data_IF_279374266848
#
_entry.id   IF_279374266848
#
_cell.length_a   1.000
_cell.length_b   1.000
_cell.length_c   1.000
_cell.angle_alpha   90.00
_cell.angle_beta   90.00
_cell.angle_gamma   90.00
#
_symmetry.space_group_name_H-M   'P 1'
#
loop_
_entity.id
_entity.type
_entity.pdbx_description
1 polymer ?
#
# COMPACT_ATOMS: atom_id res chain seq x y z
N UNK A 1 -13.50 -9.91 0.90
CA UNK A 1 -14.59 -9.05 1.60
C UNK A 1 -14.57 -7.78 1.40
N UNK A 2 -15.41 -7.26 0.17
CA UNK A 2 -14.71 -6.13 -0.69
C UNK A 2 -14.70 -4.82 0.41
N UNK A 3 -13.64 -4.17 0.97
CA UNK A 3 -13.27 -3.23 1.71
C UNK A 3 -13.71 -2.15 0.93
N UNK A 4 -14.95 -1.60 1.01
CA UNK A 4 -16.02 -0.08 0.49
C UNK A 4 -16.03 0.60 1.39
N UNK A 5 -15.77 1.84 1.22
CA UNK A 5 -14.88 2.98 2.14
C UNK A 5 -16.58 3.70 2.00
N UNK A 6 -17.15 3.78 3.30
CA UNK A 6 -18.30 4.95 2.92
C UNK A 6 -17.92 6.30 3.50
N UNK A 7 -18.02 6.79 2.36
CA UNK A 7 -17.88 8.78 3.12
C UNK A 7 -19.41 9.53 2.96
N UNK A 8 -19.45 10.14 3.85
CA UNK A 8 -20.70 11.08 4.02
C UNK A 8 -20.06 12.64 3.61
N UNK A 9 -20.94 12.90 2.35
CA UNK A 9 -20.62 14.39 1.88
C UNK A 9 -21.71 15.02 2.23
N UNK A 10 -21.73 16.11 3.25
CA UNK A 10 -23.14 16.67 3.74
C UNK A 10 -23.58 17.93 2.77
N UNK A 11 -24.81 18.18 2.39
CA UNK A 11 -25.08 19.51 1.74
C UNK A 11 -24.46 19.26 0.40
N UNK A 12 -24.44 18.35 -0.34
CA UNK A 12 -23.99 18.09 -1.40
C UNK A 12 -24.73 18.52 -3.11
N UNK A 13 -26.16 18.67 -2.77
CA UNK A 13 -26.65 19.24 -4.18
C UNK A 13 -27.11 20.50 -3.37
N UNK A 14 -27.08 21.31 -2.30
CA UNK A 14 -26.77 22.78 -2.03
C UNK A 14 -25.61 23.21 -2.31
N UNK A 15 -24.69 22.20 -2.35
CA UNK A 15 -23.20 23.31 -2.98
C UNK A 15 -23.37 23.26 -4.45
N UNK A 16 -24.01 22.07 -5.10
CA UNK A 16 -22.87 21.79 -6.41
C UNK A 16 -23.80 22.16 -7.54
N UNK A 17 -25.90 22.03 -7.04
CA UNK A 17 -26.81 22.08 -7.93
C UNK A 17 -27.38 20.76 -8.21
N UNK A 18 -28.38 20.30 -9.46
CA UNK A 18 -28.21 19.42 -9.32
C UNK A 18 -28.05 18.26 -10.37
N UNK A 19 -27.77 19.48 -11.15
CA UNK A 19 -27.44 19.30 -12.47
C UNK A 19 -25.45 18.39 -12.79
N UNK A 20 -25.15 19.03 -11.67
CA UNK A 20 -23.28 18.50 -11.26
C UNK A 20 -23.48 17.29 -10.41
N UNK A 21 -24.79 17.08 -9.84
CA UNK A 21 -24.71 15.95 -8.50
C UNK A 21 -25.20 14.62 -9.17
N UNK A 22 -25.76 15.20 -10.39
CA UNK A 22 -26.40 13.58 -11.90
C UNK A 22 -24.75 13.50 -12.27
N UNK A 23 -24.05 14.72 -12.86
CA UNK A 23 -22.90 14.27 -13.28
C UNK A 23 -22.03 13.71 -12.94
N UNK A 24 -21.93 13.78 -11.25
CA UNK A 24 -21.33 13.08 -10.24
C UNK A 24 -21.28 12.04 -9.74
N UNK A 25 -22.98 11.15 -9.78
CA UNK A 25 -23.64 9.91 -10.07
C UNK A 25 -22.86 9.72 -11.28
N UNK A 26 -23.05 9.79 -12.52
CA UNK A 26 -22.22 9.27 -13.50
C UNK A 26 -20.69 8.53 -13.25
N UNK A 27 -20.08 9.91 -13.20
CA UNK A 27 -19.04 9.57 -13.08
C UNK A 27 -18.57 8.65 -11.50
N UNK A 28 -18.77 8.58 -10.57
CA UNK A 28 -19.21 7.42 -9.80
C UNK A 28 -19.31 5.76 -10.15
N UNK A 29 -20.50 6.05 -10.64
CA UNK A 29 -21.00 4.67 -11.47
C UNK A 29 -20.23 4.40 -12.67
N UNK A 30 -19.33 4.81 -13.06
CA UNK A 30 -18.55 4.61 -14.44
C UNK A 30 -17.27 4.04 -13.54
N UNK A 31 -16.85 4.31 -12.20
CA UNK A 31 -15.62 3.87 -11.38
C UNK A 31 -16.21 2.95 -10.45
N UNK A 32 -17.50 2.26 -10.45
CA UNK A 32 -17.94 1.23 -9.35
C UNK A 32 -17.67 1.65 -8.40
N UNK A 33 -18.19 2.98 -8.21
CA UNK A 33 -18.68 3.99 -6.89
C UNK A 33 -20.25 4.16 -7.05
N UNK A 34 -20.70 3.98 -5.55
CA UNK A 34 -22.56 4.46 -5.60
C UNK A 34 -22.52 5.78 -5.07
N UNK A 35 -23.06 6.99 -5.76
CA UNK A 35 -23.36 7.90 -4.70
C UNK A 35 -24.51 8.09 -4.55
N UNK A 36 -25.29 7.67 -3.33
CA UNK A 36 -26.63 7.43 -2.78
C UNK A 36 -27.47 8.62 -2.02
N UNK A 37 -28.20 9.06 -1.47
CA UNK A 37 -28.86 10.01 -0.48
C UNK A 37 -29.32 9.08 0.59
N UNK A 38 -28.80 9.64 1.93
CA UNK A 38 -28.93 8.61 3.20
C UNK A 38 -30.24 9.46 3.61
N UNK A 39 -31.83 8.58 3.08
CA UNK A 39 -32.98 8.92 3.76
C UNK A 39 -33.39 10.54 3.56
N UNK A 40 -34.25 11.03 4.01
CA UNK A 40 -34.66 12.42 3.47
C UNK A 40 -33.85 13.61 3.91
N UNK A 41 -32.64 13.35 4.78
CA UNK A 41 -31.83 14.01 4.91
C UNK A 41 -30.76 14.85 3.87
N UNK A 42 -30.48 16.27 3.93
CA UNK A 42 -29.25 16.71 2.70
C UNK A 42 -28.09 15.51 2.71
N UNK A 43 -28.08 14.91 3.24
CA UNK A 43 -26.41 13.81 3.51
C UNK A 43 -26.56 12.74 2.53
N UNK A 44 -25.11 12.61 1.93
CA UNK A 44 -24.86 11.72 0.90
C UNK A 44 -23.80 11.55 1.14
N UNK A 45 -24.06 10.35 0.63
CA UNK A 45 -23.42 8.93 0.65
C UNK A 45 -22.53 8.71 -0.58
N UNK A 46 -20.55 8.58 -0.69
CA UNK A 46 -20.13 8.03 -1.32
C UNK A 46 -19.69 6.73 -1.01
N UNK A 47 -19.86 5.74 -1.86
CA UNK A 47 -19.57 4.07 -1.24
C UNK A 47 -18.68 3.74 -2.55
N UNK A 48 -17.71 3.03 -1.82
CA UNK A 48 -16.70 2.21 -3.08
C UNK A 48 -15.78 1.71 -2.39
N UNK A 49 -14.60 0.79 -3.30
CA UNK A 49 -13.06 0.50 -3.10
C UNK A 49 -12.23 2.13 -3.03
N UNK A 50 -11.28 1.44 -2.04
CA UNK A 50 -10.27 2.34 -1.87
C UNK A 50 -9.64 3.27 -3.70
N UNK A 51 -9.11 2.01 -4.47
CA UNK A 51 -8.41 2.11 -6.01
C UNK A 51 -9.64 3.36 -6.48
N UNK A 52 -10.48 2.36 -6.58
CA UNK A 52 -12.01 3.54 -6.81
C UNK A 52 -12.15 4.86 -6.79
N UNK A 53 -12.13 5.07 -5.62
CA UNK A 53 -12.59 6.23 -5.31
C UNK A 53 -11.44 7.32 -5.57
N UNK A 54 -10.03 6.98 -5.37
CA UNK A 54 -8.82 7.56 -5.49
C UNK A 54 -9.15 8.00 -7.53
N UNK A 55 -9.41 7.04 -8.06
CA UNK A 55 -9.61 7.46 -9.34
C UNK A 55 -10.68 8.60 -9.53
N UNK A 56 -11.69 8.80 -9.11
CA UNK A 56 -12.44 9.46 -9.05
C UNK A 56 -12.21 10.67 -8.72
N UNK A 57 -11.13 10.88 -7.28
CA UNK A 57 -10.61 12.04 -6.77
C UNK A 57 -9.63 12.28 -7.91
N UNK A 58 -8.82 11.80 -8.51
CA UNK A 58 -7.82 12.40 -9.95
C UNK A 58 -8.90 12.72 -10.87
N UNK A 59 -9.97 12.04 -11.14
CA UNK A 59 -10.64 12.97 -12.52
C UNK A 59 -11.23 14.21 -11.91
N UNK A 60 -11.46 14.89 -10.59
CA UNK A 60 -11.87 15.43 -10.09
C UNK A 60 -11.05 16.41 -9.36
N UNK A 61 -9.27 16.51 -9.95
CA UNK A 61 -8.26 17.19 -9.99
C UNK A 61 -8.45 18.05 -11.19
N UNK A 62 -8.91 17.71 -12.07
CA UNK A 62 -8.81 18.68 -13.22
C UNK A 62 -10.16 20.11 -13.36
N UNK A 63 -10.54 19.83 -11.90
CA UNK A 63 -11.91 21.06 -12.22
C UNK A 63 -11.52 21.91 -11.43
N UNK A 64 -11.43 23.30 -11.96
CA UNK A 64 -11.01 24.51 -11.69
C UNK A 64 -12.08 25.05 -10.72
N UNK A 65 -13.48 23.75 -10.28
CA UNK A 65 -14.56 24.42 -9.59
C UNK A 65 -14.03 24.44 -7.74
N UNK A 66 -14.11 25.45 -7.12
CA UNK A 66 -14.00 24.98 -6.05
C UNK A 66 -14.91 24.46 -5.11
N UNK A 67 -15.82 23.89 -5.61
CA UNK A 67 -16.99 22.60 -5.22
C UNK A 67 -16.48 21.70 -4.69
N UNK A 68 -16.06 21.33 -6.40
CA UNK A 68 -15.98 19.88 -6.68
C UNK A 68 -14.32 19.81 -5.86
N UNK A 69 -13.50 20.66 -5.39
CA UNK A 69 -11.71 20.34 -4.90
C UNK A 69 -12.78 19.96 -3.54
N UNK A 70 -14.08 20.40 -3.13
CA UNK A 70 -14.37 19.90 -1.63
C UNK A 70 -14.82 18.93 -1.89
N UNK A 71 -14.92 18.45 -2.31
CA UNK A 71 -15.59 16.75 -2.48
C UNK A 71 -14.20 16.26 -2.92
N UNK A 72 -13.81 16.28 -3.77
CA UNK A 72 -12.20 15.90 -3.71
C UNK A 72 -11.43 15.70 -2.28
N UNK A 73 -11.82 16.84 -1.88
CA UNK A 73 -10.63 16.72 -0.66
C UNK A 73 -11.73 16.29 0.49
N UNK A 74 -12.42 15.42 0.72
CA UNK A 74 -13.60 14.78 1.88
C UNK A 74 -13.44 13.74 1.01
N UNK A 75 -13.39 13.01 -0.33
CA UNK A 75 -13.01 11.87 -0.75
C UNK A 75 -11.22 11.74 -0.35
N UNK A 76 -11.07 12.32 0.20
CA UNK A 76 -9.24 11.89 0.26
C UNK A 76 -8.92 12.09 1.42
N UNK A 77 -9.62 12.79 2.21
CA UNK A 77 -9.78 12.63 4.22
C UNK A 77 -10.41 11.67 4.26
N UNK A 78 -11.34 10.92 3.46
CA UNK A 78 -11.58 9.84 3.96
C UNK A 78 -11.18 8.59 3.69
N UNK A 79 -10.40 8.88 2.67
CA UNK A 79 -9.26 7.43 2.09
C UNK A 79 -8.57 7.53 3.28
N UNK A 80 -7.06 8.78 3.66
CA UNK A 80 -6.64 8.69 4.61
C UNK A 80 -6.72 8.20 5.98
N UNK A 81 -8.21 8.63 6.19
CA UNK A 81 -9.04 8.13 7.60
C UNK A 81 -9.18 6.53 7.60
N UNK A 82 -9.73 6.36 6.24
CA UNK A 82 -9.67 4.31 6.22
C UNK A 82 -8.15 3.75 6.07
N UNK A 83 -7.28 4.25 5.87
CA UNK A 83 -5.85 3.69 5.91
C UNK A 83 -5.06 3.65 7.35
N UNK A 84 -6.21 5.15 7.84
CA UNK A 84 -5.52 5.13 9.59
C UNK A 84 -5.80 4.26 9.95
N UNK A 85 -7.14 3.47 9.68
CA UNK A 85 -7.67 2.46 10.52
C UNK A 85 -7.41 0.95 10.26
N UNK A 86 -6.61 1.20 8.88
CA UNK A 86 -6.32 -0.38 9.23
C UNK A 86 -5.60 -1.14 10.23
N UNK A 87 -5.73 -2.60 10.75
CA UNK A 87 -5.06 -2.80 11.55
C UNK A 87 -3.78 -2.77 11.58
N UNK A 88 -2.80 -2.16 13.14
CA UNK A 88 -1.40 -2.16 12.87
C UNK A 88 -0.87 -3.27 13.17
N UNK A 89 0.32 -4.19 12.28
CA UNK A 89 0.87 -5.08 12.92
C UNK A 89 2.01 -4.75 13.79
N UNK A 90 2.51 -5.19 14.68
CA UNK A 90 3.79 -5.06 15.46
C UNK A 90 4.71 -6.11 15.13
N UNK A 91 6.08 -6.26 14.60
CA UNK A 91 6.92 -7.10 14.33
C UNK A 91 7.87 -6.67 15.41
N UNK A 92 8.40 -8.00 15.91
CA UNK A 92 9.60 -7.42 16.84
C UNK A 92 10.77 -7.71 16.37
N UNK A 93 11.80 -7.26 16.11
CA UNK A 93 13.29 -7.69 15.79
C UNK A 93 13.95 -7.94 17.40
N UNK A 94 14.20 -8.68 17.80
CA UNK A 94 15.12 -9.38 19.08
C UNK A 94 16.82 -8.92 18.42
N UNK A 95 17.29 -8.54 19.79
CA UNK A 95 18.70 -8.23 19.65
C UNK A 95 19.54 -7.57 18.61
N UNK A 96 18.53 -6.65 17.96
CA UNK A 96 19.25 -6.17 16.71
C UNK A 96 20.82 -5.57 16.84
N UNK A 97 21.14 -4.96 17.45
CA UNK A 97 22.64 -4.48 17.82
C UNK A 97 23.87 -5.77 17.76
N UNK A 98 23.47 -6.93 18.64
CA UNK A 98 24.39 -7.57 18.69
C UNK A 98 24.19 -8.61 17.76
N UNK A 99 23.01 -8.76 17.03
CA UNK A 99 22.91 -9.92 15.65
C UNK A 99 22.37 -9.27 14.58
N UNK A 100 22.52 -8.08 14.64
CA UNK A 100 22.34 -7.68 12.68
C UNK A 100 23.93 -6.74 12.83
N UNK A 101 24.36 -6.74 11.55
CA UNK A 101 25.33 -6.16 11.20
C UNK A 101 24.73 -4.40 11.22
N UNK A 102 26.09 -3.48 11.27
CA UNK A 102 25.68 -2.54 11.49
C UNK A 102 25.26 -2.06 10.07
N UNK A 103 25.80 -2.85 9.01
CA UNK A 103 25.16 -1.85 7.68
C UNK A 103 23.64 -2.53 7.80
N UNK A 104 23.29 -3.59 7.95
CA UNK A 104 21.72 -4.04 7.87
C UNK A 104 20.81 -3.09 8.69
N UNK A 105 21.09 -2.60 10.04
CA UNK A 105 20.27 -2.10 10.80
C UNK A 105 20.27 -0.89 10.01
N UNK A 106 21.64 -0.34 9.42
CA UNK A 106 21.05 1.06 8.60
C UNK A 106 20.08 0.91 7.32
N UNK A 107 20.26 -0.30 6.62
CA UNK A 107 19.64 -0.52 5.81
C UNK A 107 17.76 -0.58 6.17
N UNK A 108 17.78 -1.73 7.28
CA UNK A 108 16.52 -1.50 7.88
C UNK A 108 15.86 -0.06 8.26
N UNK A 109 16.34 0.26 8.99
CA UNK A 109 16.25 1.84 9.16
C UNK A 109 15.41 2.45 8.22
N UNK A 110 16.72 2.57 6.50
CA UNK A 110 16.05 3.21 5.69
C UNK A 110 14.80 2.93 4.97
N UNK A 111 14.50 1.62 4.69
CA UNK A 111 13.56 0.82 4.56
C UNK A 111 12.02 1.15 5.62
N UNK A 112 12.35 1.34 6.47
CA UNK A 112 11.16 1.56 7.45
C UNK A 112 10.57 3.23 7.26
N UNK A 113 11.72 4.55 7.12
CA UNK A 113 11.51 5.46 6.65
C UNK A 113 11.08 5.25 5.09
N UNK A 114 11.13 4.71 3.90
CA UNK A 114 10.43 4.51 2.86
C UNK A 114 9.25 3.70 2.96
N UNK A 115 8.86 2.91 3.61
CA UNK A 115 7.80 2.05 3.69
C UNK A 115 6.86 2.95 5.23
N UNK A 116 7.40 4.14 5.11
CA UNK A 116 6.58 4.72 6.11
C UNK A 116 6.36 3.55 7.48
N UNK A 117 6.97 2.61 7.68
CA UNK A 117 7.14 2.02 9.15
C UNK A 117 7.68 2.87 10.23
N UNK A 118 6.69 2.80 11.34
CA UNK A 118 7.47 3.34 12.83
C UNK A 118 8.07 2.09 13.31
N UNK A 119 9.46 3.02 13.27
CA UNK A 119 10.51 2.40 14.29
C UNK A 119 11.06 3.04 15.25
N UNK A 120 10.13 1.67 16.84
CA UNK A 120 9.97 1.65 17.71
C UNK A 120 11.29 1.16 18.84
N UNK A 121 12.34 1.52 19.07
CA UNK A 121 13.42 0.73 20.45
C UNK A 121 12.68 0.41 21.45
N UNK A 122 12.59 -0.43 22.30
CA UNK A 122 12.25 -0.85 23.00
C UNK A 122 13.41 -0.59 24.69
N UNK A 123 12.75 0.15 25.52
CA UNK A 123 13.77 0.57 26.45
C UNK A 123 14.46 -0.40 27.15
N UNK A 124 16.00 -0.99 27.30
CA UNK A 124 16.64 -1.63 28.72
C UNK A 124 16.71 -3.49 27.45
N UNK A 125 16.12 -3.15 26.77
CA UNK A 125 16.55 -4.43 25.53
C UNK A 125 16.78 -4.02 24.36
N UNK A 126 17.79 -5.06 23.92
CA UNK A 126 18.52 -4.87 22.15
C UNK A 126 17.26 -4.83 21.14
N UNK A 127 16.16 -4.51 21.39
CA UNK A 127 14.75 -4.98 20.72
C UNK A 127 14.37 -3.99 19.83
N UNK A 128 13.33 -4.21 18.78
CA UNK A 128 12.99 -3.19 18.05
C UNK A 128 11.62 -3.25 17.79
N UNK A 129 10.51 -2.76 17.65
CA UNK A 129 9.59 -2.87 17.19
C UNK A 129 8.93 -2.12 15.66
N UNK A 130 8.70 -2.98 14.94
CA UNK A 130 8.57 -2.17 13.53
C UNK A 130 6.72 -2.38 13.42
N UNK A 131 6.67 -1.12 13.42
CA UNK A 131 4.73 -1.10 13.68
C UNK A 131 4.38 -0.32 12.39
N UNK A 132 3.44 -1.27 11.67
CA UNK A 132 2.78 -0.36 9.97
C UNK A 132 1.48 -1.40 10.13
N UNK A 133 1.23 -1.25 8.96
CA UNK A 133 0.27 -1.89 8.04
C UNK A 133 1.03 -3.17 7.67
N UNK A 134 -0.50 -4.13 7.13
CA UNK A 134 0.18 -5.56 6.42
C UNK A 134 0.70 -5.10 5.33
N UNK A 135 0.40 -4.18 4.82
CA UNK A 135 0.74 -3.46 2.81
C UNK A 135 2.42 -3.48 3.11
N UNK A 136 2.86 -2.26 4.13
CA UNK A 136 3.72 -2.06 4.34
C UNK A 136 4.76 -2.66 5.10
N UNK A 137 4.54 -3.67 6.05
CA UNK A 137 5.54 -4.56 6.38
C UNK A 137 6.28 -5.58 5.13
N UNK A 138 5.21 -6.19 4.37
CA UNK A 138 5.19 -6.77 2.83
C UNK A 138 6.13 -5.61 1.94
N UNK A 139 5.84 -4.74 2.01
CA UNK A 139 6.84 -4.04 0.81
C UNK A 139 8.01 -3.79 1.84
N UNK A 140 8.01 -3.65 2.94
CA UNK A 140 9.88 -3.90 3.64
C UNK A 140 10.06 -4.86 3.46
N UNK A 141 9.59 -5.84 3.66
CA UNK A 141 10.03 -7.42 3.81
C UNK A 141 10.54 -7.32 1.89
N UNK A 142 9.62 -7.00 0.71
CA UNK A 142 10.00 -7.50 -0.69
C UNK A 142 11.94 -6.35 -0.40
N UNK A 143 11.49 -5.10 -0.11
CA UNK A 143 13.00 -4.29 -0.58
C UNK A 143 13.59 -4.47 0.03
N UNK A 144 14.10 -5.10 1.41
CA UNK A 144 15.03 -6.13 2.01
C UNK A 144 15.68 -7.20 1.80
N UNK A 145 14.71 -7.98 1.15
CA UNK A 145 15.01 -9.06 0.00
C UNK A 145 15.94 -9.30 -1.08
N UNK A 146 15.76 -7.49 -1.30
CA UNK A 146 16.11 -7.52 -2.90
C UNK A 146 17.16 -7.31 -2.73
N UNK A 147 18.00 -6.36 -1.64
CA UNK A 147 19.15 -6.29 -1.07
C UNK A 147 20.23 -7.03 -0.84
N UNK A 148 21.62 -7.19 -1.17
CA UNK A 148 22.36 -7.35 -0.23
C UNK A 148 22.19 -7.31 1.49
N UNK A 149 22.11 -8.73 1.91
CA UNK A 149 21.80 -8.63 3.31
C UNK A 149 22.64 -9.71 4.36
N UNK A 150 23.06 -9.53 5.32
CA UNK A 150 23.29 -10.45 5.59
C UNK A 150 22.42 -11.70 6.09
N UNK A 151 22.99 -13.23 6.47
CA UNK A 151 22.20 -14.12 7.27
C UNK A 151 21.76 -14.14 8.21
N UNK A 152 22.23 -13.06 9.13
CA UNK A 152 20.98 -12.84 10.07
C UNK A 152 20.08 -12.16 9.42
N UNK A 153 20.05 -11.23 9.32
CA UNK A 153 19.06 -9.97 8.54
C UNK A 153 17.84 -11.25 8.07
N UNK A 154 18.47 -12.13 7.09
CA UNK A 154 17.54 -12.95 6.27
C UNK A 154 16.52 -13.81 7.01
N UNK A 155 17.23 -14.17 8.03
CA UNK A 155 16.60 -14.96 9.16
C UNK A 155 14.88 -14.18 9.94
N UNK A 156 15.40 -12.87 9.86
CA UNK A 156 14.47 -12.06 10.52
C UNK A 156 13.46 -11.84 9.79
N UNK A 157 14.15 -12.00 8.46
CA UNK A 157 12.54 -11.61 7.14
C UNK A 157 12.24 -12.58 7.38
N UNK A 158 12.79 -14.18 7.78
CA UNK A 158 12.11 -15.31 7.50
C UNK A 158 10.40 -15.10 8.46
N UNK A 159 11.26 -15.08 9.71
CA UNK A 159 9.97 -14.80 10.45
C UNK A 159 9.18 -13.67 10.61
N UNK A 160 9.47 -12.42 10.19
CA UNK A 160 8.49 -11.64 9.48
C UNK A 160 7.75 -12.29 8.64
N UNK A 161 8.08 -12.90 7.56
CA UNK A 161 6.53 -13.43 6.49
C UNK A 161 5.88 -14.52 7.02
N UNK A 162 6.39 -15.46 7.86
CA UNK A 162 5.63 -15.98 8.71
C UNK A 162 5.13 -15.22 9.99
N UNK A 163 5.16 -14.03 10.03
CA UNK A 163 4.13 -13.10 11.01
C UNK A 163 3.12 -12.43 10.21
N UNK A 164 3.75 -12.32 9.00
CA UNK A 164 2.67 -11.86 7.62
C UNK A 164 1.61 -12.79 7.83
N UNK A 165 2.18 -14.04 7.33
CA UNK A 165 0.95 -14.78 6.80
C UNK A 165 0.09 -15.00 7.71
N UNK A 166 0.37 -15.07 8.86
CA UNK A 166 -0.13 -15.49 10.76
C UNK A 166 -1.33 -14.54 10.36
N UNK A 167 -1.04 -13.31 10.17
CA UNK A 167 -1.98 -11.74 10.24
C UNK A 167 -3.05 -11.57 8.59
N UNK A 168 -2.77 -12.88 7.77
CA UNK A 168 -3.42 -12.94 6.91
C UNK A 168 -2.96 -11.63 5.51
N UNK A 169 -1.81 -11.96 5.64
CA UNK A 169 -1.38 -10.82 4.95
C UNK A 169 -0.27 -11.74 3.62
N UNK A 170 -1.41 -11.77 2.28
CA UNK A 170 -0.79 -12.99 1.21
C UNK A 170 0.74 -11.72 0.95
N UNK A 171 1.89 -12.25 1.00
CA UNK A 171 2.90 -11.56 0.16
C UNK A 171 3.32 -11.69 -1.27
N UNK A 172 2.15 -12.92 -1.40
CA UNK A 172 1.66 -12.99 -3.28
C UNK A 172 0.71 -12.17 -4.10
N UNK A 173 -0.08 -11.40 -3.03
CA UNK A 173 -0.77 -10.36 -3.08
C UNK A 173 -0.82 -8.60 -3.60
N UNK A 174 0.69 -8.57 -2.90
CA UNK A 174 1.19 -7.16 -2.95
C UNK A 174 1.97 -7.39 -4.01
N UNK A 175 1.91 -6.09 -5.16
CA UNK A 175 2.11 -6.06 -6.57
C UNK A 175 3.66 -5.46 -6.41
N UNK A 176 4.52 -6.60 -6.37
CA UNK A 176 5.75 -6.39 -6.19
C UNK A 176 6.57 -6.25 -7.36
N UNK A 177 5.77 -6.58 -8.85
CA UNK A 177 6.11 -6.81 -9.59
C UNK A 177 7.36 -5.80 -10.50
N UNK A 178 6.27 -4.15 -10.09
CA UNK A 178 8.01 -2.83 -10.56
C UNK A 178 8.90 -3.03 -9.98
N UNK A 179 9.25 -3.55 -8.37
CA UNK A 179 10.49 -3.66 -8.15
C UNK A 179 11.39 -4.69 -8.78
N UNK A 180 10.90 -5.69 -9.26
CA UNK A 180 11.19 -6.91 -10.22
C UNK A 180 12.02 -6.94 -11.81
N UNK A 181 10.85 -5.55 -12.09
CA UNK A 181 11.29 -5.16 -13.09
C UNK A 181 12.31 -4.37 -13.23
N UNK A 182 12.70 -3.42 -12.37
CA UNK A 182 13.22 -2.63 -12.18
C UNK A 182 14.65 -3.15 -11.75
N UNK A 183 15.05 -4.52 -11.11
CA UNK A 183 16.73 -5.29 -11.09
C UNK A 183 16.27 -5.95 -12.23
N UNK A 184 15.93 -6.49 -13.14
CA UNK A 184 15.94 -7.49 -14.69
C UNK A 184 16.27 -6.23 -15.24
N UNK A 185 16.16 -5.11 -15.17
CA UNK A 185 16.50 -3.73 -15.82
C UNK A 185 18.12 -3.31 -15.38
N UNK A 186 18.10 -3.39 -14.39
CA UNK A 186 19.73 -3.47 -13.47
C UNK A 186 20.90 -4.69 -13.97
N UNK A 187 19.91 -5.44 -14.22
CA UNK A 187 21.01 -6.64 -14.07
C UNK A 187 20.36 -7.64 -15.77
N UNK A 188 20.67 -7.50 -16.86
CA UNK A 188 20.13 -7.88 -18.05
C UNK A 188 20.10 -8.62 -18.39
N UNK A 189 21.18 -9.97 -17.79
CA UNK A 189 21.81 -11.38 -17.67
C UNK A 189 21.17 -11.92 -16.47
N UNK A 190 20.36 -11.39 -15.86
CA UNK A 190 19.74 -12.38 -14.35
C UNK A 190 18.76 -13.45 -15.02
N UNK A 191 19.61 -14.49 -14.17
CA UNK A 191 18.12 -15.69 -15.07
C UNK A 191 17.00 -15.88 -14.15
N UNK A 192 16.10 -16.40 -14.67
CA UNK A 192 14.56 -16.65 -14.13
C UNK A 192 15.33 -17.34 -12.12
N UNK A 193 15.27 -18.23 -12.64
CA UNK A 193 16.13 -19.31 -11.41
C UNK A 193 16.99 -18.37 -10.76
N UNK A 194 17.80 -17.37 -10.82
CA UNK A 194 18.68 -16.80 -10.20
C UNK A 194 17.89 -15.48 -9.69
N UNK A 195 16.95 -15.04 -10.39
CA UNK A 195 15.92 -14.11 -9.61
C UNK A 195 14.68 -14.06 -8.25
N UNK A 196 14.59 -15.59 -8.90
CA UNK A 196 13.84 -16.24 -7.11
C UNK A 196 14.79 -16.49 -6.64
N UNK A 197 15.59 -16.92 -6.59
CA UNK A 197 16.57 -17.25 -5.41
C UNK A 197 17.12 -16.17 -4.74
N UNK A 198 17.38 -15.13 -5.28
CA UNK A 198 17.74 -13.60 -4.88
C UNK A 198 16.89 -12.87 -3.88
N UNK A 199 15.63 -13.00 -4.68
CA UNK A 199 14.14 -11.92 -3.93
C UNK A 199 13.28 -13.11 -3.11
N UNK A 200 13.62 -14.56 -3.43
CA UNK A 200 12.67 -15.37 -2.85
C UNK A 200 11.06 -15.57 -3.31
N UNK A 201 10.93 -14.39 -4.54
CA UNK A 201 9.49 -14.77 -5.38
C UNK A 201 9.22 -16.03 -5.84
N UNK A 202 7.51 -15.75 -5.82
CA UNK A 202 7.20 -17.12 -6.32
C UNK A 202 8.16 -17.27 -8.15
N UNK A 203 8.20 -18.47 -8.25
CA UNK A 203 8.42 -18.86 -9.54
C UNK A 203 7.39 -18.05 -10.99
N UNK A 204 6.15 -17.84 -10.52
CA UNK A 204 5.10 -17.44 -10.91
C UNK A 204 5.39 -15.66 -11.23
N UNK A 205 5.55 -15.03 -9.99
CA UNK A 205 5.52 -14.00 -10.71
C UNK A 205 6.82 -13.35 -11.04
N UNK A 206 7.82 -13.89 -10.96
CA UNK A 206 9.42 -13.81 -11.40
C UNK A 206 9.08 -13.79 -13.11
N UNK A 207 8.08 -14.98 -13.77
CA UNK A 207 7.73 -15.23 -14.92
C UNK A 207 7.27 -13.79 -15.57
N UNK A 208 6.35 -13.58 -14.71
CA UNK A 208 5.43 -12.24 -15.15
C UNK A 208 6.12 -11.25 -15.29
N UNK A 209 7.41 -10.99 -14.02
CA UNK A 209 8.09 -9.69 -14.43
C UNK A 209 8.99 -9.83 -15.87
N UNK A 210 9.32 -10.97 -16.18
CA UNK A 210 10.05 -10.78 -17.20
C UNK A 210 9.39 -10.84 -18.55
N UNK A 211 8.15 -11.51 -18.12
CA UNK A 211 7.17 -10.91 -19.47
C UNK A 211 6.47 -9.34 -19.97
N UNK A 212 6.45 -8.75 -18.54
CA UNK A 212 6.21 -7.58 -18.42
C UNK A 212 7.48 -6.50 -18.90
N UNK A 213 8.24 -7.16 -18.45
CA UNK A 213 9.70 -6.40 -19.20
C UNK A 213 9.52 -6.68 -20.62
N UNK A 214 9.63 -7.79 -21.17
CA UNK A 214 9.62 -7.75 -22.63
C UNK A 214 8.51 -7.21 -23.42
N UNK A 215 7.18 -7.23 -22.79
CA UNK A 215 6.26 -6.85 -23.32
C UNK A 215 6.20 -5.11 -23.50
N UNK A 216 6.51 -4.35 -21.96
CA UNK A 216 6.34 -2.89 -22.01
C UNK A 216 7.69 -1.92 -22.57
N UNK A 217 8.78 -2.47 -23.18
CA UNK A 217 9.83 -1.72 -23.48
C UNK A 217 9.89 -1.49 -25.16
#
# INVERSE_FOLDING_TARGET
MPNAISIQINSLVQRLGREKVNELKVLFSAHQCELKRIRASRHWQATGEHDALLIVATSLNDSDDPKLQRVRSSILKALLTAEAHLPSISFRVKNIISTLPKQDVTQLKQACIECSIHYKRVYRTAHVDLIGNGDQLAQLYWQLSLQSCSLELRKQLDVLAKHLAKHNVNLHEIDHRPNLIEMIKEQPNITLNELVSKTGCSLMDARQAFDDFEFNC
#
